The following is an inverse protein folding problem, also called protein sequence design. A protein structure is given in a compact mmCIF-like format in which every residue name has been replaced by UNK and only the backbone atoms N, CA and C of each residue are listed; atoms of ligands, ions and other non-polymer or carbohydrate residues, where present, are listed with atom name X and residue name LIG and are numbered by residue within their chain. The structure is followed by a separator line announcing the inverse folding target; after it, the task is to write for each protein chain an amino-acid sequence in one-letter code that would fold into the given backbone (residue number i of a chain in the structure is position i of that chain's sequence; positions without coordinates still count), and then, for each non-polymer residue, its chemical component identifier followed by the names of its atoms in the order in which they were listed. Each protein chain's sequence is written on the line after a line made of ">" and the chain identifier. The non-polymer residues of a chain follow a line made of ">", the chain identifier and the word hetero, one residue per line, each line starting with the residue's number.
data_IF_129817487978
#
_entry.id   IF_129817487978
#
_cell.length_a   1.000
_cell.length_b   1.000
_cell.length_c   1.000
_cell.angle_alpha   90.00
_cell.angle_beta   90.00
_cell.angle_gamma   90.00
#
_symmetry.space_group_name_H-M   'P 1'
#
loop_
_entity.id
_entity.type
_entity.pdbx_description
1 polymer ?
#
# COMPACT_ATOMS: atom_id res chain seq x y z
N UNK A 1 61.17 1.21 29.62
CA UNK A 1 61.33 -0.14 29.78
C UNK A 1 59.70 -0.98 29.16
N UNK A 2 60.07 -1.60 28.21
CA UNK A 2 58.93 -2.58 28.09
C UNK A 2 59.13 -4.03 28.52
N UNK A 3 58.41 -5.04 29.25
CA UNK A 3 57.96 -5.97 28.16
C UNK A 3 56.20 -5.96 28.12
N UNK A 4 55.86 -6.56 27.24
CA UNK A 4 55.48 -7.58 26.68
C UNK A 4 55.43 -9.47 26.69
N UNK A 5 54.48 -9.64 25.80
CA UNK A 5 54.07 -11.15 25.82
C UNK A 5 53.87 -12.15 27.25
N UNK A 6 52.82 -13.24 27.17
CA UNK A 6 52.77 -14.31 26.24
C UNK A 6 51.33 -14.79 26.77
N UNK A 7 50.64 -15.58 25.06
CA UNK A 7 49.26 -15.81 24.86
C UNK A 7 49.53 -17.65 25.11
N UNK A 8 48.33 -17.62 26.04
CA UNK A 8 47.49 -19.06 25.68
C UNK A 8 46.39 -19.32 25.13
N UNK A 9 45.10 -19.72 25.00
CA UNK A 9 45.86 -20.93 24.01
C UNK A 9 44.79 -22.06 24.20
N UNK A 10 43.98 -21.76 22.90
CA UNK A 10 42.83 -23.62 22.94
C UNK A 10 41.68 -22.91 22.19
N UNK A 11 41.75 -23.37 20.57
CA UNK A 11 41.68 -24.63 20.28
C UNK A 11 40.17 -25.59 20.35
N UNK A 12 39.20 -25.40 19.37
CA UNK A 12 37.81 -26.58 19.27
C UNK A 12 36.81 -25.90 18.26
N UNK A 13 37.16 -25.98 17.26
CA UNK A 13 36.56 -27.33 16.57
C UNK A 13 34.45 -27.43 16.20
N UNK A 14 34.05 -27.43 15.64
CA UNK A 14 34.29 -27.59 13.96
C UNK A 14 32.76 -27.50 13.41
N UNK A 15 32.68 -27.99 11.95
CA UNK A 15 31.86 -28.59 10.98
C UNK A 15 30.17 -27.61 10.94
N UNK A 16 30.91 -26.84 9.13
CA UNK A 16 29.33 -27.52 8.14
C UNK A 16 30.21 -28.65 7.34
N UNK A 17 29.68 -28.74 6.56
CA UNK A 17 28.29 -28.72 6.06
C UNK A 17 27.03 -29.57 6.01
N UNK A 18 25.98 -29.05 4.86
CA UNK A 18 25.17 -30.35 3.95
C UNK A 18 23.60 -29.80 3.33
N UNK A 19 23.69 -29.81 2.63
CA UNK A 19 22.53 -29.79 1.70
C UNK A 19 21.28 -31.21 1.92
N UNK A 20 20.55 -31.20 1.59
CA UNK A 20 19.93 -32.13 1.08
C UNK A 20 17.81 -31.45 0.81
N UNK A 21 18.03 -32.08 -0.54
CA UNK A 21 16.44 -32.07 -0.99
C UNK A 21 15.63 -33.14 -0.66
N UNK A 22 14.63 -32.79 -0.24
CA UNK A 22 13.01 -33.53 -0.45
C UNK A 22 11.86 -33.02 -1.24
N UNK A 23 11.55 -33.64 -1.93
CA UNK A 23 10.64 -33.71 -2.97
C UNK A 23 9.80 -35.20 -2.46
N UNK A 24 8.21 -35.12 -3.18
CA UNK A 24 7.46 -36.41 -3.45
C UNK A 24 6.91 -36.70 -1.93
N UNK A 25 5.65 -36.44 -2.09
CA UNK A 25 4.36 -37.72 -2.01
C UNK A 25 3.37 -36.76 -2.32
N UNK A 26 2.03 -36.78 -3.51
CA UNK A 26 1.69 -37.96 -3.70
C UNK A 26 0.46 -38.86 -3.24
N UNK A 27 -0.73 -38.33 -3.45
CA UNK A 27 -1.54 -39.06 -3.78
C UNK A 27 -2.96 -37.57 -4.16
N UNK A 28 -3.40 -38.78 -5.55
CA UNK A 28 -4.13 -39.73 -5.95
C UNK A 28 -6.00 -39.37 -5.58
N UNK A 29 -6.62 -39.86 -6.62
CA UNK A 29 -7.96 -39.19 -6.88
C UNK A 29 -8.29 -38.56 -8.25
N UNK A 30 -9.10 -39.28 -9.28
CA UNK A 30 -9.02 -40.38 -9.42
C UNK A 30 -10.65 -39.96 -10.28
N UNK A 31 -11.28 -39.97 -11.51
CA UNK A 31 -12.25 -39.57 -11.73
C UNK A 31 -12.15 -39.90 -13.22
N UNK A 32 -12.29 -41.30 -13.59
CA UNK A 32 -11.92 -42.04 -15.08
C UNK A 32 -13.48 -41.96 -15.70
N UNK A 33 -13.68 -42.34 -16.82
CA UNK A 33 -15.11 -42.26 -17.37
C UNK A 33 -16.07 -41.24 -17.22
N UNK A 34 -16.95 -41.27 -18.47
CA UNK A 34 -16.85 -42.02 -19.94
C UNK A 34 -17.46 -41.26 -21.34
N UNK A 35 -17.33 -42.20 -22.11
CA UNK A 35 -17.59 -41.64 -23.83
C UNK A 35 -19.07 -42.10 -23.66
N UNK A 36 -20.11 -41.71 -24.01
CA UNK A 36 -21.01 -42.15 -24.46
C UNK A 36 -21.79 -41.76 -25.87
N UNK A 37 -22.28 -42.31 -26.50
CA UNK A 37 -22.92 -41.67 -27.60
C UNK A 37 -24.16 -42.02 -28.69
N UNK A 38 -24.98 -41.01 -28.95
CA UNK A 38 -26.33 -41.86 -29.30
C UNK A 38 -27.19 -42.35 -28.86
N UNK A 39 -28.58 -42.34 -29.19
CA UNK A 39 -29.81 -42.85 -29.73
C UNK A 39 -30.88 -42.13 -30.01
N UNK A 40 -31.28 -42.82 -30.85
CA UNK A 40 -32.30 -42.46 -31.82
C UNK A 40 -33.51 -42.68 -31.37
N UNK A 41 -34.31 -41.41 -30.92
CA UNK A 41 -36.18 -41.55 -31.06
C UNK A 41 -36.67 -40.93 -32.22
N UNK A 42 -37.90 -41.89 -32.47
CA UNK A 42 -39.01 -41.82 -33.57
C UNK A 42 -40.31 -40.85 -33.30
N UNK A 43 -40.30 -40.24 -34.94
CA UNK A 43 -41.86 -39.51 -34.47
C UNK A 43 -42.68 -39.91 -34.06
N UNK A 44 -43.17 -38.74 -33.32
CA UNK A 44 -44.91 -38.52 -33.95
C UNK A 44 -45.79 -36.74 -33.43
N UNK A 45 -47.12 -36.91 -33.68
CA UNK A 45 -47.98 -35.53 -33.30
C UNK A 45 -47.51 -34.55 -33.91
N UNK A 46 -48.48 -34.39 -34.47
CA UNK A 46 -48.71 -33.44 -35.40
C UNK A 46 -50.23 -32.03 -34.99
N UNK A 47 -50.30 -31.03 -34.76
CA UNK A 47 -51.28 -29.82 -34.29
C UNK A 47 -50.30 -28.84 -34.37
N UNK A 48 -51.18 -28.32 -35.00
CA UNK A 48 -50.88 -26.46 -35.32
C UNK A 48 -52.20 -26.34 -34.95
N UNK A 49 -51.46 -25.04 -33.87
CA UNK A 49 -51.62 -23.83 -33.30
C UNK A 49 -51.50 -22.49 -34.16
N UNK A 50 -52.25 -21.08 -34.46
CA UNK A 50 -52.09 -20.28 -34.64
C UNK A 50 -51.61 -19.51 -33.42
N UNK A 51 -50.41 -19.18 -32.97
CA UNK A 51 -50.27 -18.67 -31.68
C UNK A 51 -49.18 -17.21 -32.45
N UNK A 52 -49.45 -16.26 -31.85
CA UNK A 52 -48.88 -14.80 -32.28
C UNK A 52 -47.60 -15.20 -32.16
N UNK A 53 -46.70 -14.43 -33.26
CA UNK A 53 -45.48 -13.74 -33.08
C UNK A 53 -44.48 -13.44 -31.85
N UNK A 54 -43.67 -14.03 -30.96
CA UNK A 54 -43.14 -13.34 -29.94
C UNK A 54 -42.44 -12.12 -30.07
N UNK A 55 -42.87 -11.03 -29.84
CA UNK A 55 -42.06 -9.58 -30.30
C UNK A 55 -40.48 -9.96 -29.92
N UNK A 56 -39.75 -9.90 -30.52
CA UNK A 56 -38.23 -9.82 -29.94
C UNK A 56 -38.15 -8.99 -28.56
N UNK A 57 -37.55 -9.28 -27.55
CA UNK A 57 -36.61 -8.44 -26.50
C UNK A 57 -36.29 -7.48 -26.94
N UNK A 58 -36.31 -6.02 -27.18
CA UNK A 58 -35.61 -4.98 -27.58
C UNK A 58 -33.76 -5.26 -26.76
N UNK A 59 -33.10 -4.94 -27.22
CA UNK A 59 -31.67 -4.60 -27.05
C UNK A 59 -31.92 -4.48 -25.27
N UNK A 60 -30.97 -4.30 -24.22
CA UNK A 60 -30.91 -3.63 -23.06
C UNK A 60 -30.39 -2.42 -23.82
N UNK A 61 -30.89 -1.02 -23.59
CA UNK A 61 -30.44 0.19 -23.32
C UNK A 61 -29.23 0.32 -22.94
N UNK A 62 -27.96 1.11 -23.63
CA UNK A 62 -26.44 1.13 -22.72
C UNK A 62 -26.95 1.80 -21.67
N UNK A 63 -25.53 1.74 -20.10
CA UNK A 63 -26.21 2.37 -19.37
C UNK A 63 -25.88 3.60 -19.36
N UNK A 64 -26.36 4.62 -19.19
CA UNK A 64 -26.00 6.22 -19.51
C UNK A 64 -24.42 6.33 -18.26
N UNK A 65 -23.28 7.35 -18.77
CA UNK A 65 -22.28 7.81 -18.57
C UNK A 65 -21.84 8.19 -17.42
N UNK A 66 -22.10 7.09 -16.45
CA UNK A 66 -22.36 7.33 -15.25
C UNK A 66 -21.34 7.04 -14.45
N UNK A 67 -20.30 6.34 -15.35
CA UNK A 67 -18.46 5.80 -15.49
C UNK A 67 -17.61 7.15 -14.86
N UNK A 68 -18.21 7.99 -15.61
CA UNK A 68 -16.65 9.18 -15.54
C UNK A 68 -16.84 10.24 -14.36
N UNK A 69 -18.24 10.66 -14.04
CA UNK A 69 -18.75 11.24 -12.74
C UNK A 69 -17.99 10.50 -11.18
N UNK A 70 -18.58 9.07 -11.60
CA UNK A 70 -18.59 7.97 -10.35
C UNK A 70 -16.66 8.03 -10.45
N UNK A 71 -15.92 8.22 -11.40
CA UNK A 71 -14.51 8.05 -11.12
C UNK A 71 -13.89 9.54 -10.48
N UNK A 72 -14.56 10.52 -10.87
CA UNK A 72 -14.32 11.94 -10.54
C UNK A 72 -14.66 12.05 -9.63
N UNK A 73 -15.65 11.65 -8.95
CA UNK A 73 -15.99 11.23 -6.97
C UNK A 73 -14.84 10.52 -6.40
N UNK A 74 -14.73 9.52 -7.07
CA UNK A 74 -13.52 8.96 -6.49
C UNK A 74 -12.07 9.74 -6.19
N UNK A 75 -11.61 10.32 -6.98
CA UNK A 75 -10.50 11.09 -7.45
C UNK A 75 -10.48 12.31 -6.53
N UNK A 76 -11.55 12.85 -6.52
CA UNK A 76 -11.95 14.47 -5.39
C UNK A 76 -12.18 13.59 -3.78
N UNK A 77 -12.28 12.08 -3.66
CA UNK A 77 -11.86 12.21 -2.67
C UNK A 77 -10.79 11.32 -1.65
N UNK A 78 -10.26 11.05 -3.05
CA UNK A 78 -8.68 10.57 -2.62
C UNK A 78 -7.75 11.89 -2.61
N UNK A 79 -7.94 13.33 -3.45
CA UNK A 79 -7.39 14.25 -3.10
C UNK A 79 -8.45 14.97 -1.67
N UNK A 80 -8.82 14.61 -1.05
CA UNK A 80 -9.51 15.10 0.41
C UNK A 80 -8.71 14.56 1.28
N UNK A 81 -8.28 13.09 1.23
CA UNK A 81 -7.83 12.44 1.86
C UNK A 81 -6.23 12.29 1.77
N UNK A 82 -5.45 12.95 1.04
CA UNK A 82 -4.69 13.72 0.89
C UNK A 82 -4.23 14.96 1.70
N UNK A 83 -4.95 15.93 1.53
CA UNK A 83 -5.37 16.65 2.39
C UNK A 83 -5.48 16.44 4.25
N UNK A 84 -6.53 15.84 4.28
CA UNK A 84 -6.35 14.89 5.73
C UNK A 84 -4.94 14.03 6.23
N UNK A 85 -4.06 13.64 5.25
CA UNK A 85 -3.28 13.51 5.47
C UNK A 85 -2.07 14.26 5.54
N UNK A 86 -1.68 15.24 5.07
CA UNK A 86 -0.84 16.52 4.83
C UNK A 86 -1.15 17.13 6.75
N UNK A 87 -2.45 17.46 7.10
CA UNK A 87 -2.33 18.07 8.13
C UNK A 87 -2.41 17.01 9.15
N UNK A 88 -2.31 15.87 9.29
CA UNK A 88 -1.82 14.77 10.20
C UNK A 88 -0.55 14.63 10.13
N UNK A 89 0.48 14.93 9.17
CA UNK A 89 2.06 15.33 9.44
C UNK A 89 2.16 16.63 9.69
N UNK A 90 1.87 17.50 9.63
CA UNK A 90 1.29 18.95 10.50
C UNK A 90 1.46 19.04 11.74
N UNK A 91 0.63 18.16 12.04
CA UNK A 91 0.08 17.82 13.45
C UNK A 91 1.47 17.27 14.17
N UNK A 92 1.68 15.95 13.39
CA UNK A 92 3.40 15.14 14.01
C UNK A 92 3.70 15.89 14.17
N UNK A 93 4.56 16.66 12.97
CA UNK A 93 5.70 17.65 13.26
C UNK A 93 5.69 18.60 14.66
N UNK A 94 4.39 19.37 14.51
CA UNK A 94 4.40 20.31 15.06
C UNK A 94 3.98 19.64 16.78
N UNK A 95 3.42 18.28 16.92
CA UNK A 95 3.31 17.74 18.32
C UNK A 95 4.72 16.95 18.62
N UNK A 96 5.34 16.58 18.05
CA UNK A 96 6.86 16.29 17.76
C UNK A 96 8.08 17.73 18.16
N UNK A 97 7.57 18.86 17.85
CA UNK A 97 8.31 19.88 18.45
C UNK A 97 8.03 20.64 19.53
N UNK A 98 6.88 20.51 20.28
CA UNK A 98 6.05 20.73 21.23
C UNK A 98 6.84 19.64 22.34
N UNK A 99 6.82 18.70 22.37
CA UNK A 99 7.75 17.28 22.92
C UNK A 99 9.05 17.08 23.34
N UNK A 100 10.25 18.02 22.12
CA UNK A 100 11.75 18.14 22.54
C UNK A 100 11.79 19.20 23.16
N UNK A 101 10.59 20.57 23.12
CA UNK A 101 10.74 21.51 23.97
C UNK A 101 10.68 21.42 25.29
N UNK A 102 10.28 20.33 25.62
CA UNK A 102 9.99 20.32 27.32
C UNK A 102 10.96 19.44 27.83
N UNK A 103 12.36 19.18 27.24
CA UNK A 103 13.57 18.90 27.63
C UNK A 103 13.85 19.40 28.75
N UNK A 104 14.60 19.07 30.15
CA UNK A 104 14.64 17.60 30.11
C UNK A 104 13.75 16.59 30.51
N UNK A 105 12.80 17.34 30.94
CA UNK A 105 11.22 16.41 31.33
C UNK A 105 10.30 16.30 30.56
N UNK A 106 10.52 15.31 29.57
CA UNK A 106 10.16 14.94 28.59
C UNK A 106 8.35 14.76 28.97
N UNK A 107 7.25 15.73 28.22
CA UNK A 107 5.87 14.82 28.26
C UNK A 107 5.34 13.34 27.63
N UNK A 108 6.34 12.74 28.08
CA UNK A 108 6.11 11.33 27.29
C UNK A 108 4.30 11.19 26.95
N UNK A 109 3.65 10.86 28.37
CA UNK A 109 2.05 10.28 28.06
C UNK A 109 1.59 11.24 27.26
N UNK A 110 1.65 12.51 26.79
CA UNK A 110 1.12 13.36 25.94
C UNK A 110 1.09 13.30 24.70
N UNK A 111 2.55 12.93 24.51
CA UNK A 111 3.78 12.77 22.76
C UNK A 111 3.12 11.51 22.60
N UNK A 112 2.72 10.46 23.53
CA UNK A 112 2.56 8.84 23.11
C UNK A 112 0.81 9.30 23.10
N UNK A 113 -0.11 9.76 23.50
CA UNK A 113 -1.65 9.86 23.26
C UNK A 113 -1.45 10.38 21.78
N UNK A 114 -0.57 11.72 21.35
CA UNK A 114 -1.31 12.15 20.47
C UNK A 114 -0.40 11.57 18.92
N UNK A 115 0.97 10.52 19.10
CA UNK A 115 1.30 9.41 18.80
C UNK A 115 0.16 8.11 18.45
N UNK A 116 -0.60 7.74 19.40
CA UNK A 116 -1.60 6.90 19.07
C UNK A 116 -2.52 7.93 17.96
N UNK A 117 -3.50 8.94 18.16
CA UNK A 117 -4.73 9.23 17.66
C UNK A 117 -4.21 9.20 15.92
N UNK A 118 -2.90 10.00 15.98
CA UNK A 118 -2.60 10.35 14.77
C UNK A 118 -2.35 8.48 13.69
N UNK A 119 -1.65 8.23 14.28
CA UNK A 119 -1.55 6.33 14.17
C UNK A 119 -2.93 5.93 13.77
N UNK A 120 -3.90 6.08 14.22
CA UNK A 120 -5.55 5.60 13.50
C UNK A 120 -5.88 6.58 12.53
N UNK A 121 -5.45 8.09 12.38
CA UNK A 121 -5.70 8.77 11.25
C UNK A 121 -5.00 8.12 10.12
N UNK A 122 -3.73 8.08 10.14
CA UNK A 122 -3.23 7.46 9.01
C UNK A 122 -3.31 6.03 8.58
N UNK A 123 -3.64 5.34 9.57
CA UNK A 123 -4.65 3.90 8.94
C UNK A 123 -6.12 4.25 8.81
N UNK A 124 -6.46 5.28 9.01
CA UNK A 124 -8.20 5.17 8.16
C UNK A 124 -8.00 5.72 7.23
N UNK A 125 -7.24 6.93 6.60
CA UNK A 125 -6.93 7.33 5.32
C UNK A 125 -6.10 6.13 4.38
N UNK A 126 -5.21 5.61 5.10
CA UNK A 126 -4.96 4.69 4.20
C UNK A 126 -5.71 3.24 3.78
N UNK A 127 -6.67 2.87 4.31
CA UNK A 127 -7.94 2.01 4.41
C UNK A 127 -8.56 2.46 3.36
N UNK A 128 -8.82 3.87 3.04
CA UNK A 128 -9.97 4.50 2.48
C UNK A 128 -9.17 4.44 1.17
N UNK A 129 -8.05 4.97 0.79
CA UNK A 129 -7.38 4.91 -0.67
C UNK A 129 -7.16 3.53 -1.17
N UNK A 130 -7.13 2.37 -0.26
CA UNK A 130 -6.73 0.75 -0.94
C UNK A 130 -8.43 0.35 -1.37
N UNK A 131 -9.36 0.87 -0.80
CA UNK A 131 -10.94 0.85 -1.24
C UNK A 131 -10.89 1.72 -2.67
N UNK A 132 -10.68 3.04 -2.31
CA UNK A 132 -10.83 3.97 -3.83
C UNK A 132 -9.88 3.00 -5.16
N UNK A 133 -8.60 2.62 -4.36
CA UNK A 133 -7.98 1.59 -5.60
C UNK A 133 -8.63 0.59 -6.37
N UNK A 134 -9.19 0.01 -5.36
CA UNK A 134 -10.29 -1.34 -5.68
C UNK A 134 -11.17 -1.04 -6.67
N UNK A 135 -12.00 0.05 -6.15
CA UNK A 135 -13.22 0.82 -6.81
C UNK A 135 -12.82 0.72 -8.13
N UNK A 136 -11.84 1.62 -8.63
CA UNK A 136 -11.03 2.26 -9.78
C UNK A 136 -10.95 0.88 -10.67
N UNK A 137 -10.09 -0.11 -10.01
CA UNK A 137 -9.78 -0.96 -11.03
C UNK A 137 -10.85 -2.01 -10.77
N UNK A 138 -11.57 -2.61 -10.24
CA UNK A 138 -12.10 -3.50 -10.15
C UNK A 138 -14.07 -2.94 -10.86
N UNK A 139 -13.89 -2.07 -10.56
CA UNK A 139 -15.41 -1.24 -10.42
C UNK A 139 -15.66 -0.17 -11.65
N UNK A 140 -15.12 0.17 -12.33
CA UNK A 140 -14.45 1.35 -12.91
C UNK A 140 -13.74 1.16 -14.47
N UNK A 141 -12.66 0.06 -14.44
CA UNK A 141 -11.57 -0.33 -14.95
C UNK A 141 -10.85 0.37 -15.55
N UNK A 142 -10.77 1.61 -14.23
CA UNK A 142 -9.22 2.44 -14.76
C UNK A 142 -7.87 1.70 -14.16
N UNK A 143 -7.36 0.75 -14.02
CA UNK A 143 -6.16 0.22 -13.28
C UNK A 143 -5.00 1.19 -13.68
N UNK A 144 -5.34 1.87 -14.34
CA UNK A 144 -3.68 3.05 -14.55
C UNK A 144 -3.78 3.81 -13.25
N UNK A 145 -5.06 4.52 -12.82
CA UNK A 145 -5.21 5.59 -12.17
C UNK A 145 -5.08 4.73 -10.46
N UNK A 146 -5.91 3.54 -10.48
CA UNK A 146 -5.67 2.28 -9.50
C UNK A 146 -3.94 2.43 -9.01
N UNK A 147 -3.46 2.51 -9.56
CA UNK A 147 -1.55 2.29 -9.94
C UNK A 147 -1.13 3.51 -9.54
N UNK A 148 -1.64 4.64 -10.10
CA UNK A 148 -0.94 5.85 -9.14
C UNK A 148 -1.44 6.00 -8.14
N UNK A 149 -2.41 5.50 -7.44
CA UNK A 149 -2.69 5.37 -5.78
C UNK A 149 -2.00 4.42 -5.37
N UNK A 150 -1.36 3.70 -6.03
CA UNK A 150 -0.43 2.36 -5.22
C UNK A 150 0.64 2.94 -5.12
N UNK A 151 1.04 3.95 -5.91
CA UNK A 151 2.26 4.71 -5.86
C UNK A 151 2.33 5.33 -4.53
N UNK A 152 1.56 5.96 -5.08
CA UNK A 152 1.15 7.60 -3.46
C UNK A 152 1.20 6.51 -2.35
N UNK A 153 0.63 5.37 -2.31
CA UNK A 153 0.70 4.77 -0.98
C UNK A 153 2.09 4.16 -0.40
N UNK A 154 2.82 3.29 -1.41
CA UNK A 154 4.09 3.32 -1.00
C UNK A 154 5.05 4.48 -0.69
N UNK A 155 5.04 5.12 -1.44
CA UNK A 155 6.03 6.99 -1.43
C UNK A 155 5.46 6.95 0.46
N UNK A 156 3.84 7.55 0.69
CA UNK A 156 3.98 7.68 2.04
C UNK A 156 3.72 6.33 2.69
N UNK A 157 3.91 5.97 2.77
CA UNK A 157 4.65 4.82 4.07
C UNK A 157 6.13 5.24 3.73
N UNK A 158 7.05 4.99 2.38
CA UNK A 158 7.87 5.26 2.84
C UNK A 158 8.53 6.72 3.91
N UNK A 159 7.35 7.61 3.25
CA UNK A 159 7.45 9.47 4.28
C UNK A 159 7.26 9.26 5.67
N UNK A 160 6.14 8.46 5.93
CA UNK A 160 6.07 8.49 7.15
C UNK A 160 6.92 7.58 7.74
N UNK A 161 7.62 6.56 7.76
CA UNK A 161 9.26 6.13 8.29
C UNK A 161 10.10 6.55 8.26
N UNK A 162 10.29 7.57 7.55
CA UNK A 162 11.22 8.64 7.58
C UNK A 162 10.91 10.14 7.96
N UNK A 163 9.72 10.31 8.08
CA UNK A 163 9.86 11.12 9.33
C UNK A 163 9.98 10.68 11.19
N UNK A 164 9.50 9.21 10.97
CA UNK A 164 9.79 8.59 12.26
C UNK A 164 11.07 8.56 13.16
N UNK A 165 12.04 7.88 11.73
CA UNK A 165 13.42 8.26 12.01
C UNK A 165 14.06 9.70 12.13
N UNK A 166 13.54 10.72 11.31
CA UNK A 166 14.22 11.98 11.41
C UNK A 166 13.85 12.51 12.93
N UNK A 167 12.88 12.33 13.21
CA UNK A 167 12.06 12.70 14.87
C UNK A 167 13.19 11.96 16.00
N UNK A 168 13.80 10.28 15.66
CA UNK A 168 14.55 9.59 16.64
C UNK A 168 15.99 10.57 16.54
N UNK A 169 16.50 10.65 14.92
CA UNK A 169 17.45 11.25 15.10
C UNK A 169 17.92 13.06 15.33
N UNK A 170 16.49 13.34 15.35
CA UNK A 170 16.36 15.21 15.78
C UNK A 170 16.41 15.54 17.56
N UNK A 171 15.73 13.89 18.14
CA UNK A 171 16.03 13.99 19.82
C UNK A 171 17.49 13.37 20.10
N UNK A 172 17.91 12.51 19.71
CA UNK A 172 19.31 11.94 19.69
C UNK A 172 20.60 13.16 19.40
N UNK A 173 20.25 13.89 18.54
CA UNK A 173 21.23 15.51 18.16
C UNK A 173 20.68 16.78 19.15
N UNK A 174 19.97 16.77 19.82
CA UNK A 174 19.55 17.41 21.15
C UNK A 174 19.96 16.88 22.52
N UNK A 175 19.73 15.25 22.63
CA UNK A 175 20.39 14.81 23.76
C UNK A 175 22.00 14.85 23.81
N UNK A 176 22.15 15.04 22.42
CA UNK A 176 24.23 14.19 22.40
C UNK A 176 24.58 15.22 21.31
N UNK A 177 24.92 16.80 21.80
CA UNK A 177 24.99 17.26 20.49
C UNK A 177 26.81 18.33 19.69
N UNK A 178 27.23 17.35 21.01
CA UNK A 178 28.90 16.76 20.53
C UNK A 178 29.39 16.19 19.80
N UNK A 179 27.78 14.97 19.31
CA UNK A 179 28.24 13.97 18.13
C UNK A 179 27.96 14.09 16.45
N UNK A 180 28.46 14.45 15.89
CA UNK A 180 28.47 14.29 14.41
C UNK A 180 27.81 13.80 13.34
N UNK A 181 27.77 12.36 14.02
CA UNK A 181 26.82 11.92 13.53
C UNK A 181 25.55 12.11 13.44
N UNK A 182 24.88 12.24 14.38
CA UNK A 182 23.38 12.98 14.78
C UNK A 182 22.99 13.93 13.78
N UNK A 183 23.85 15.12 13.56
CA UNK A 183 23.97 16.19 12.62
C UNK A 183 23.68 16.01 11.65
N UNK A 184 24.61 14.78 11.23
CA UNK A 184 24.72 14.58 9.87
C UNK A 184 23.45 13.45 9.65
N UNK A 185 23.23 12.34 9.98
CA UNK A 185 21.93 11.72 9.75
C UNK A 185 20.61 12.33 9.64
N UNK A 186 20.46 13.23 10.71
CA UNK A 186 19.33 14.46 10.43
C UNK A 186 19.45 15.61 9.07
N UNK A 187 20.16 15.55 9.06
CA UNK A 187 20.26 16.13 7.02
C UNK A 187 20.25 15.22 6.12
N UNK A 188 20.06 13.78 6.54
CA UNK A 188 20.75 13.04 5.06
C UNK A 188 18.64 11.99 4.93
N UNK A 189 18.16 12.35 6.53
CA UNK A 189 17.19 12.37 6.51
C UNK A 189 16.35 13.09 6.03
N UNK A 190 16.25 14.34 6.10
CA UNK A 190 16.08 15.78 6.07
C UNK A 190 15.94 15.38 3.98
N UNK A 191 17.10 14.98 3.65
CA UNK A 191 16.97 15.10 1.82
C UNK A 191 16.47 13.83 1.46
N UNK A 192 16.73 12.89 2.00
CA UNK A 192 15.67 12.17 1.45
C UNK A 192 14.17 11.98 1.50
N UNK A 193 13.23 12.77 2.67
CA UNK A 193 12.41 13.29 3.08
C UNK A 193 11.75 13.76 2.03
N UNK A 194 12.57 15.11 1.78
CA UNK A 194 12.47 16.21 0.53
C UNK A 194 12.17 15.27 -0.86
N UNK A 195 13.44 14.19 -0.98
CA UNK A 195 12.92 13.56 -2.28
C UNK A 195 11.59 12.74 -2.40
N UNK A 196 11.13 11.91 -1.38
CA UNK A 196 10.15 10.98 -1.25
C UNK A 196 8.71 12.09 -1.53
N UNK A 197 8.81 13.55 -1.14
CA UNK A 197 7.78 14.35 -1.33
C UNK A 197 7.88 15.12 -2.57
N UNK A 198 8.85 15.44 -3.62
CA UNK A 198 8.90 15.29 -4.91
C UNK A 198 8.28 13.93 -5.54
N UNK A 199 8.61 13.01 -5.35
CA UNK A 199 8.37 11.57 -5.90
C UNK A 199 6.62 11.69 -5.57
N UNK A 200 5.85 11.73 -4.42
CA UNK A 200 4.93 12.07 -4.30
C UNK A 200 4.02 13.51 -5.42
N UNK A 201 4.70 14.04 -5.38
CA UNK A 201 4.34 15.43 -5.74
C UNK A 201 4.16 14.95 -7.89
N UNK A 202 4.90 13.99 -8.59
CA UNK A 202 4.98 13.79 -9.69
C UNK A 202 4.04 12.75 -10.09
N UNK A 203 3.79 11.86 -8.92
CA UNK A 203 2.81 10.74 -8.77
C UNK A 203 1.36 11.56 -8.97
N UNK A 204 1.36 12.55 -8.03
CA UNK A 204 0.10 13.52 -8.10
C UNK A 204 -0.06 14.41 -9.48
N UNK A 205 0.44 14.77 -9.93
CA UNK A 205 0.46 15.20 -11.24
C UNK A 205 0.76 14.47 -12.95
N UNK A 206 1.11 13.25 -12.60
CA UNK A 206 0.85 11.86 -13.44
C UNK A 206 -0.74 11.62 -13.64
N UNK A 207 -1.13 10.90 -12.07
CA UNK A 207 -2.75 11.01 -11.96
C UNK A 207 -3.67 12.14 -11.89
N UNK A 208 -3.06 13.27 -12.06
CA UNK A 208 -4.24 14.48 -12.78
C UNK A 208 -4.53 13.93 -14.26
N UNK A 209 -3.18 14.12 -15.22
CA UNK A 209 -2.90 14.41 -16.19
C UNK A 209 -4.00 12.85 -16.90
N UNK A 210 -3.43 11.64 -16.29
CA UNK A 210 -4.35 10.81 -17.23
C UNK A 210 -5.51 9.98 -16.75
N UNK A 211 -6.20 11.39 -15.34
CA UNK A 211 -7.57 11.69 -15.92
C UNK A 211 -8.16 12.57 -16.74
N UNK A 212 -7.51 13.26 -16.68
CA UNK A 212 -7.74 14.60 -17.63
C UNK A 212 -7.91 13.72 -19.05
N UNK A 213 -7.02 12.91 -20.08
CA UNK A 213 -6.55 12.47 -21.17
C UNK A 213 -7.75 11.53 -21.27
N UNK A 214 -8.32 11.15 -20.54
CA UNK A 214 -10.21 9.80 -20.86
C UNK A 214 -11.32 10.33 -20.82
N UNK A 215 -11.38 11.82 -21.05
CA UNK A 215 -12.40 12.81 -21.32
C UNK A 215 -12.73 13.16 -22.99
#
# INVERSE_FOLDING_TARGET
>A
RRPVLREHGGRGSGSAPTRQNRARRSREGGSELRYRSRDLGSLTGRERVPGRCPKSPSPPSPPPPQTDEAVRALLQRFYTLQGERVEAYRLFEEGHRAYLSSAPHYDFPRYRQLVHELTLAFSGISREVLQLQGRLRDQHGRPELAQHLARVQEREQEKLQLTAQLQLARQQAQEQPGVDAHQQEVRELKHKLIKTIEAISEILQDLKYDSEEAE
#
